data_IF_787875495659
#
_entry.id   IF_787875495659
#
_cell.length_a   1.000
_cell.length_b   1.000
_cell.length_c   1.000
_cell.angle_alpha   90.00
_cell.angle_beta   90.00
_cell.angle_gamma   90.00
#
_symmetry.space_group_name_H-M   'P 1'
#
loop_
_entity.id
_entity.type
_entity.pdbx_description
1 polymer ?
#
# COMPACT_ATOMS: atom_id res chain seq x y z
N UNK A 1 0.43 28.05 13.69
CA UNK A 1 0.46 26.66 12.98
C UNK A 1 -0.60 26.12 12.35
N UNK A 2 -1.32 25.71 11.41
CA UNK A 2 -2.63 25.17 10.62
C UNK A 2 -2.43 24.08 10.05
N UNK A 3 -3.35 23.67 10.63
CA UNK A 3 -3.95 21.91 10.93
C UNK A 3 -3.59 21.69 9.20
N UNK A 4 -3.24 22.09 8.93
CA UNK A 4 -3.25 21.73 7.30
C UNK A 4 -1.80 20.87 6.90
N UNK A 5 -0.86 21.79 7.41
CA UNK A 5 0.77 21.15 7.65
C UNK A 5 1.10 19.57 8.25
N UNK A 6 -0.02 19.69 8.80
CA UNK A 6 0.38 17.89 9.44
C UNK A 6 -0.31 16.58 8.92
N UNK A 7 -1.20 16.88 8.00
CA UNK A 7 -1.89 15.54 7.04
C UNK A 7 -1.16 15.54 5.69
N UNK A 8 -0.55 14.57 5.25
CA UNK A 8 -0.03 14.06 4.34
C UNK A 8 -1.25 14.12 3.44
N UNK A 9 -0.89 14.38 2.36
CA UNK A 9 -1.93 14.64 1.31
C UNK A 9 -1.14 14.09 0.22
N UNK A 10 -2.12 12.70 -0.68
CA UNK A 10 -1.73 12.12 -1.77
C UNK A 10 -2.51 12.32 -2.88
N UNK A 11 -2.34 13.06 -4.26
CA UNK A 11 -3.42 13.46 -4.89
C UNK A 11 -2.56 13.93 -6.51
N UNK A 12 -3.64 13.10 -7.21
CA UNK A 12 -3.30 13.40 -8.71
C UNK A 12 -3.48 15.37 -8.86
N UNK A 13 -2.63 15.84 -9.62
CA UNK A 13 -2.19 16.94 -10.12
C UNK A 13 -3.00 17.34 -11.76
N UNK A 14 -2.94 18.57 -11.69
CA UNK A 14 -3.67 18.69 -13.22
C UNK A 14 -2.87 17.88 -14.50
N UNK A 15 -1.33 17.53 -13.93
CA UNK A 15 -1.13 17.29 -15.19
C UNK A 15 -1.01 15.75 -14.95
N UNK A 16 -2.13 14.82 -14.46
CA UNK A 16 -2.20 13.62 -14.35
C UNK A 16 -1.02 12.77 -13.23
N UNK A 17 0.12 13.42 -12.91
CA UNK A 17 0.67 13.13 -12.41
C UNK A 17 0.34 12.97 -10.51
N UNK A 18 0.65 11.96 -9.87
CA UNK A 18 0.61 11.16 -8.35
C UNK A 18 1.46 12.31 -7.14
N UNK A 19 1.37 13.36 -6.85
CA UNK A 19 1.81 14.00 -5.64
C UNK A 19 1.37 13.79 -4.43
N UNK A 20 2.58 13.77 -3.67
CA UNK A 20 2.30 13.99 -2.38
C UNK A 20 2.61 15.55 -1.60
N UNK A 21 1.90 16.03 -0.83
CA UNK A 21 1.95 17.39 0.04
C UNK A 21 1.78 17.22 1.40
N UNK A 22 1.88 18.54 2.43
CA UNK A 22 2.58 18.28 4.06
C UNK A 22 3.73 17.72 4.15
N UNK A 23 3.82 18.10 5.40
CA UNK A 23 5.09 17.84 6.33
C UNK A 23 5.41 16.13 6.36
N UNK A 24 6.76 15.92 5.38
CA UNK A 24 6.96 14.74 5.48
C UNK A 24 8.30 14.47 6.48
N UNK A 25 8.02 13.62 7.41
CA UNK A 25 9.51 13.15 8.08
C UNK A 25 10.54 12.09 7.65
N UNK A 26 11.74 11.78 8.23
CA UNK A 26 12.39 10.82 7.75
C UNK A 26 11.57 9.39 7.56
N UNK A 27 11.03 9.40 8.32
CA UNK A 27 10.15 7.76 8.50
C UNK A 27 8.89 7.82 7.22
N UNK A 28 8.02 8.74 7.56
CA UNK A 28 7.07 9.12 5.76
C UNK A 28 8.33 9.07 4.51
N UNK A 29 9.32 9.66 4.59
CA UNK A 29 10.25 9.60 3.14
C UNK A 29 10.79 7.90 2.99
N UNK A 30 10.72 7.51 3.75
CA UNK A 30 11.46 5.97 3.69
C UNK A 30 10.26 5.11 3.34
N UNK A 31 8.98 5.26 3.81
CA UNK A 31 7.94 4.52 3.09
C UNK A 31 7.35 5.10 2.23
N UNK A 32 7.40 6.50 1.59
CA UNK A 32 7.61 6.92 0.61
C UNK A 32 8.36 6.92 -0.73
N UNK A 33 9.69 6.52 -0.27
CA UNK A 33 10.52 6.22 -1.51
C UNK A 33 10.45 4.01 -1.31
N UNK A 34 10.27 3.62 -0.48
CA UNK A 34 9.47 2.20 -0.67
C UNK A 34 8.21 2.37 -1.75
N UNK A 35 7.48 2.97 -1.67
CA UNK A 35 6.32 3.10 -2.67
C UNK A 35 6.46 3.55 -3.78
N UNK A 36 7.74 3.93 -4.32
CA UNK A 36 8.65 4.07 -5.42
C UNK A 36 8.27 5.81 -5.89
N UNK A 37 8.10 6.46 -4.84
CA UNK A 37 8.07 7.97 -5.34
C UNK A 37 9.46 8.57 -5.06
N UNK A 38 9.61 9.44 -5.62
CA UNK A 38 10.86 10.18 -6.03
C UNK A 38 10.82 11.77 -5.24
N UNK A 39 11.93 12.01 -4.93
CA UNK A 39 11.91 13.23 -4.30
C UNK A 39 12.99 13.70 -5.02
N UNK A 40 12.05 15.15 -5.65
CA UNK A 40 13.10 15.83 -6.68
C UNK A 40 13.21 17.55 -6.12
N UNK A 41 14.48 17.94 -6.63
CA UNK A 41 14.45 19.37 -6.34
C UNK A 41 13.42 19.92 -6.69
N UNK A 42 12.97 21.29 -5.88
CA UNK A 42 11.89 22.06 -6.55
C UNK A 42 12.17 23.59 -5.96
N UNK A 43 11.65 24.59 -6.26
CA UNK A 43 11.82 26.10 -6.34
C UNK A 43 11.58 26.33 -5.30
N UNK A 44 12.66 27.57 -4.94
CA UNK A 44 12.46 27.97 -3.19
C UNK A 44 12.66 27.06 -2.18
N UNK A 45 13.52 25.91 -2.62
CA UNK A 45 13.83 25.40 -1.50
C UNK A 45 13.33 23.94 -0.91
N UNK A 46 11.86 23.86 -1.81
CA UNK A 46 11.13 23.08 -1.33
C UNK A 46 11.39 21.83 -2.08
N UNK A 47 11.20 20.43 -1.91
CA UNK A 47 11.42 19.20 -2.12
C UNK A 47 9.29 18.29 -3.27
N UNK A 48 9.91 18.32 -4.35
CA UNK A 48 8.62 17.95 -4.88
C UNK A 48 8.55 16.26 -5.12
N UNK A 49 7.74 15.74 -4.14
CA UNK A 49 7.72 14.55 -4.14
C UNK A 49 6.36 13.92 -4.64
N UNK A 50 6.88 12.78 -5.99
CA UNK A 50 5.86 12.09 -6.86
C UNK A 50 6.54 11.01 -7.26
N UNK A 51 4.90 10.14 -7.60
CA UNK A 51 5.58 8.90 -8.72
C UNK A 51 6.04 9.19 -10.08
N UNK A 52 6.86 7.92 -10.78
CA UNK A 52 7.21 8.12 -12.01
C UNK A 52 5.78 8.34 -12.61
N UNK A 53 5.80 9.17 -13.60
CA UNK A 53 5.21 9.15 -15.04
C UNK A 53 5.48 8.21 -15.47
N UNK A 54 4.09 7.61 -16.69
CA UNK A 54 4.38 6.75 -17.76
C UNK A 54 4.07 5.41 -17.72
N UNK A 55 4.60 5.28 -15.68
CA UNK A 55 4.09 3.32 -15.59
C UNK A 55 2.35 3.23 -15.83
N UNK A 56 1.78 4.03 -16.06
CA UNK A 56 -0.30 3.69 -16.31
C UNK A 56 -0.85 3.82 -14.97
N UNK A 57 -2.00 4.25 -15.26
CA UNK A 57 -3.17 4.76 -13.77
C UNK A 57 -3.13 3.79 -12.91
N UNK A 58 -2.74 2.06 -13.55
CA UNK A 58 -3.33 1.29 -12.17
C UNK A 58 -2.45 1.18 -11.54
N UNK A 59 -0.68 0.94 -11.83
CA UNK A 59 0.46 1.28 -11.04
C UNK A 59 0.24 2.36 -10.17
N UNK A 60 0.00 3.64 -10.66
CA UNK A 60 0.37 4.90 -10.30
C UNK A 60 -0.58 4.73 -9.02
N UNK A 61 -2.05 4.09 -8.98
CA UNK A 61 -2.70 3.81 -7.84
C UNK A 61 -2.68 2.89 -7.30
N UNK A 62 -2.30 1.68 -7.45
CA UNK A 62 -1.44 0.59 -6.50
C UNK A 62 -0.82 1.44 -5.61
N UNK A 63 0.11 1.81 -5.83
CA UNK A 63 1.53 3.07 -5.27
C UNK A 63 0.78 3.40 -4.51
N UNK A 64 0.14 4.32 -4.96
CA UNK A 64 -0.39 5.35 -3.63
C UNK A 64 -1.36 4.93 -2.94
N UNK A 65 -2.45 3.82 -3.28
CA UNK A 65 -3.26 2.86 -2.17
C UNK A 65 -2.36 2.52 -1.24
N UNK A 66 -1.00 1.66 -1.50
CA UNK A 66 -0.62 1.16 -0.95
C UNK A 66 0.76 2.08 0.10
N UNK A 67 0.83 3.49 -0.76
CA UNK A 67 1.69 4.35 0.32
C UNK A 67 0.90 4.98 1.47
N UNK A 68 -0.60 5.11 1.33
CA UNK A 68 -1.47 5.77 2.20
C UNK A 68 -1.94 4.79 3.30
N UNK A 69 -1.60 3.39 2.86
CA UNK A 69 -2.13 2.24 4.42
C UNK A 69 -0.70 2.12 4.91
N UNK A 70 0.23 2.21 4.27
CA UNK A 70 1.55 2.37 4.96
C UNK A 70 1.62 3.42 6.31
N UNK A 71 1.78 4.47 5.47
CA UNK A 71 1.40 5.65 6.19
C UNK A 71 0.45 5.82 7.45
N UNK A 72 -0.61 5.31 7.21
CA UNK A 72 -2.13 5.17 8.29
C UNK A 72 -1.40 4.61 8.98
N UNK A 73 -0.83 2.79 8.62
CA UNK A 73 -0.47 1.86 10.01
C UNK A 73 0.70 2.83 10.83
N UNK A 74 1.33 3.52 10.03
CA UNK A 74 2.51 3.74 11.14
C UNK A 74 2.07 5.51 11.63
N UNK A 75 0.49 5.79 11.72
CA UNK A 75 -0.38 6.65 12.42
C UNK A 75 -0.08 7.82 11.92
N UNK A 76 0.38 8.47 10.65
CA UNK A 76 0.37 9.29 9.85
C UNK A 76 -0.85 9.50 9.53
N UNK A 77 -1.52 11.03 9.61
CA UNK A 77 -2.39 11.03 9.32
C UNK A 77 -2.55 11.62 8.12
N UNK A 78 -3.13 11.02 7.18
CA UNK A 78 -3.18 10.47 5.55
C UNK A 78 -4.47 11.08 4.59
N UNK A 79 -4.84 11.84 3.37
CA UNK A 79 -5.70 12.22 2.82
C UNK A 79 -5.18 11.50 1.27
N UNK A 80 -5.45 10.29 1.02
CA UNK A 80 -6.03 9.95 -0.13
C UNK A 80 -6.42 10.43 -1.58
N UNK A 81 -6.72 11.23 -2.29
CA UNK A 81 -7.63 11.14 -3.45
C UNK A 81 -8.66 9.83 -3.86
N UNK A 82 -9.96 9.99 -3.76
CA UNK A 82 -10.60 9.31 -4.15
C UNK A 82 -10.48 8.18 -5.76
N UNK A 83 -10.12 9.52 -6.49
CA UNK A 83 -9.42 8.90 -7.99
C UNK A 83 -8.43 7.83 -7.88
N UNK A 84 -7.42 7.88 -6.47
CA UNK A 84 -6.19 7.19 -6.79
C UNK A 84 -6.63 5.60 -5.75
N UNK A 85 -7.47 5.57 -5.08
CA UNK A 85 -7.97 4.42 -4.56
C UNK A 85 -8.20 2.91 -5.45
N UNK A 86 -6.90 1.96 -5.33
CA UNK A 86 -7.16 1.45 -6.02
C UNK A 86 -8.34 0.01 -5.30
N UNK A 87 -8.92 -0.70 -5.90
CA UNK A 87 -9.02 -1.62 -5.50
C UNK A 87 -8.93 -3.09 -5.92
N UNK A 88 -8.07 -4.11 -5.96
CA UNK A 88 -7.85 -5.15 -6.52
C UNK A 88 -9.11 -5.88 -6.90
N UNK A 89 -8.78 -6.23 -8.22
CA UNK A 89 -10.34 -7.13 -8.85
C UNK A 89 -10.53 -8.17 -7.73
N UNK A 90 -11.35 -8.79 -6.84
CA UNK A 90 -11.51 -9.45 -6.19
C UNK A 90 -11.20 -10.97 -6.58
N UNK A 91 -10.04 -11.60 -6.26
CA UNK A 91 -9.66 -12.75 -6.86
C UNK A 91 -10.14 -14.31 -6.08
N UNK A 92 -11.15 -14.21 -6.66
CA UNK A 92 -12.34 -15.57 -6.62
C UNK A 92 -11.26 -16.69 -5.26
N UNK A 93 -11.56 -16.46 -4.07
CA UNK A 93 -11.27 -16.82 -2.74
C UNK A 93 -10.60 -19.05 -3.57
N UNK A 94 -9.58 -18.81 -3.66
CA UNK A 94 -9.12 -20.67 -3.28
C UNK A 94 -10.08 -21.20 -2.90
N UNK A 95 -10.60 -22.40 -3.50
CA UNK A 95 -11.71 -23.75 -2.84
C UNK A 95 -10.26 -23.65 -1.67
N UNK A 96 -11.19 -23.77 -0.53
CA UNK A 96 -10.59 -24.37 0.86
C UNK A 96 -10.43 -25.74 0.90
N UNK A 97 -8.86 -25.70 0.81
CA UNK A 97 -8.56 -27.72 0.85
C UNK A 97 -9.15 -28.10 1.98
N UNK A 98 -9.94 -29.12 1.91
CA UNK A 98 -10.25 -30.28 3.36
C UNK A 98 -9.07 -29.92 3.44
N UNK A 99 -9.36 -30.59 5.22
CA UNK A 99 -8.22 -30.79 6.08
C UNK A 99 -8.08 -32.26 6.15
N UNK A 100 -6.67 -32.53 5.55
CA UNK A 100 -6.37 -33.92 5.57
C UNK A 100 -6.56 -34.52 6.47
N UNK A 101 -7.89 -35.32 6.77
CA UNK A 101 -8.18 -36.48 7.92
C UNK A 101 -7.14 -37.36 8.20
N UNK A 102 -6.44 -37.47 9.03
CA UNK A 102 -5.29 -38.26 9.63
C UNK A 102 -6.34 -39.80 9.45
N UNK A 103 -5.89 -40.46 8.78
CA UNK A 103 -6.47 -41.78 8.49
C UNK A 103 -5.68 -42.58 9.63
N UNK A 104 -6.82 -43.21 10.70
CA UNK A 104 -6.36 -43.90 11.73
C UNK A 104 -5.51 -44.98 11.19
N UNK A 105 -4.21 -45.67 12.08
CA UNK A 105 -3.53 -46.76 11.94
C UNK A 105 -4.93 -47.92 12.08
N UNK A 106 -5.10 -49.13 11.55
CA UNK A 106 -5.92 -50.27 12.06
C UNK A 106 -5.66 -50.67 13.22
N UNK A 107 -6.68 -50.93 14.39
CA UNK A 107 -5.64 -51.43 15.78
C UNK A 107 -5.57 -52.79 15.41
N UNK A 108 -4.24 -53.65 16.24
CA UNK A 108 -3.82 -55.22 16.14
C UNK A 108 -4.86 -55.50 17.08
N UNK A 109 -5.10 -57.01 16.46
CA UNK A 109 -5.50 -57.71 16.81
C UNK A 109 -4.98 -59.60 16.90
N UNK A 110 -5.41 -59.85 18.13
CA UNK A 110 -3.95 -61.30 18.56
C UNK A 110 -4.63 -62.77 17.68
N UNK A 111 -3.50 -63.17 18.22
CA UNK A 111 -2.91 -65.18 17.26
C UNK A 111 -4.42 -65.71 17.85
N UNK A 112 -4.67 -66.81 17.32
CA UNK A 112 -5.32 -68.09 17.68
C UNK A 112 -5.23 -68.87 16.86
N UNK A 113 -4.55 -70.28 16.49
CA UNK A 113 -4.83 -71.14 17.22
C UNK A 113 -3.30 -72.32 16.90
#
# INVERSE_FOLDING_TARGET
MTPDDATIRITRGQGDEVEVSGRVDAVAQEVLLRAGFLFLPALRGRVWIRLPFDLGRDWENRHATWAAGMLSTARYRVHLDPDLRYTPPHEPAAPARPSAMTAQAPPNRPRRR
#
